data_IF_398108040778
#
_entry.id   IF_398108040778
#
_cell.length_a   1.000
_cell.length_b   1.000
_cell.length_c   1.000
_cell.angle_alpha   90.00
_cell.angle_beta   90.00
_cell.angle_gamma   90.00
#
_symmetry.space_group_name_H-M   'P 1'
#
loop_
_entity.id
_entity.type
_entity.pdbx_description
1 polymer ?
#
# COMPACT_ATOMS: atom_id res chain seq x y z
N UNK A 1 -12.14 8.07 14.13
CA UNK A 1 -10.67 7.95 13.18
C UNK A 1 -9.97 8.53 13.85
N UNK A 2 -9.68 9.52 15.44
CA UNK A 2 -8.32 9.37 15.79
C UNK A 2 -7.78 8.76 17.11
N UNK A 3 -8.94 7.65 17.74
CA UNK A 3 -8.48 6.94 18.35
C UNK A 3 -7.70 6.06 17.38
N UNK A 4 -8.40 5.50 16.51
CA UNK A 4 -7.27 4.13 16.00
C UNK A 4 -6.27 4.93 15.32
N UNK A 5 -6.03 6.42 14.93
CA UNK A 5 -4.91 6.80 14.30
C UNK A 5 -3.61 6.80 15.58
N UNK A 6 -4.49 7.11 17.41
CA UNK A 6 -3.25 7.17 18.18
C UNK A 6 -2.93 5.79 18.69
N UNK A 7 -3.44 4.60 18.14
CA UNK A 7 -3.17 3.28 18.26
C UNK A 7 -1.61 3.32 16.84
N UNK A 8 -1.97 3.75 15.94
CA UNK A 8 -1.00 3.56 14.79
C UNK A 8 0.08 4.38 15.66
N UNK A 9 0.06 5.62 15.79
CA UNK A 9 1.03 6.06 16.69
C UNK A 9 1.64 5.66 17.88
N UNK A 10 0.75 5.04 18.66
CA UNK A 10 1.64 3.94 19.68
C UNK A 10 1.88 3.04 19.24
N UNK A 11 2.12 2.09 18.04
CA UNK A 11 2.55 1.01 17.55
C UNK A 11 4.08 1.46 16.73
N UNK A 12 3.71 2.62 16.48
CA UNK A 12 4.82 2.92 15.81
C UNK A 12 6.30 3.12 16.31
N UNK A 13 6.05 3.83 17.46
CA UNK A 13 6.96 4.30 18.40
C UNK A 13 7.59 3.22 19.69
N UNK A 14 6.27 1.93 19.59
CA UNK A 14 6.60 0.93 21.11
C UNK A 14 7.27 0.15 20.27
N UNK A 15 8.64 -0.33 21.07
CA UNK A 15 9.01 -1.56 20.57
C UNK A 15 8.19 -2.86 20.43
N UNK A 16 8.46 -3.62 19.25
CA UNK A 16 7.57 -4.89 19.07
C UNK A 16 7.03 -5.90 19.47
N UNK A 17 8.00 -6.20 21.09
CA UNK A 17 7.92 -6.82 21.84
C UNK A 17 6.97 -6.73 22.96
N UNK A 18 6.85 -4.92 23.36
CA UNK A 18 5.85 -4.60 24.10
C UNK A 18 4.43 -3.60 23.43
N UNK A 19 4.20 -4.34 21.77
CA UNK A 19 2.99 -4.27 21.23
C UNK A 19 1.92 -5.11 21.60
N UNK A 20 0.64 -5.11 21.60
CA UNK A 20 -0.66 -5.48 21.42
C UNK A 20 -0.27 -6.81 20.44
N UNK A 21 -0.06 -6.42 19.06
CA UNK A 21 0.17 -7.25 17.83
C UNK A 21 1.56 -7.17 17.57
N UNK A 22 2.42 -7.86 17.96
CA UNK A 22 4.14 -7.41 17.76
C UNK A 22 3.98 -7.89 16.32
N UNK A 23 3.26 -9.02 15.56
CA UNK A 23 3.67 -9.12 14.59
C UNK A 23 2.88 -8.14 13.07
N UNK A 24 2.21 -6.93 13.87
CA UNK A 24 1.25 -6.30 12.82
C UNK A 24 2.16 -4.58 12.94
N UNK A 25 2.67 -3.84 11.87
CA UNK A 25 3.03 -3.24 11.61
C UNK A 25 2.22 -2.01 12.30
N UNK A 26 0.83 -2.06 11.96
CA UNK A 26 0.28 -0.60 12.06
C UNK A 26 -1.17 -1.39 10.80
N UNK A 27 -1.93 0.01 11.31
CA UNK A 27 -3.17 0.26 10.29
C UNK A 27 -2.99 1.70 10.00
N UNK A 28 -3.15 1.26 8.07
CA UNK A 28 -3.22 2.20 7.41
C UNK A 28 -4.44 2.71 7.11
N UNK A 29 -4.99 4.59 7.22
CA UNK A 29 -6.36 4.69 6.16
C UNK A 29 -5.47 5.43 5.19
N UNK A 30 -6.48 4.97 3.78
CA UNK A 30 -6.85 5.67 2.60
C UNK A 30 -8.12 6.44 2.54
N UNK A 31 -7.77 7.89 3.11
CA UNK A 31 -9.18 8.51 2.36
C UNK A 31 -9.25 8.76 0.96
N UNK A 32 -10.94 9.36 0.56
CA UNK A 32 -10.66 9.75 -0.44
C UNK A 32 -11.90 10.62 -0.30
N UNK A 33 -11.71 11.58 -0.82
CA UNK A 33 -12.39 13.13 -0.60
C UNK A 33 -13.43 13.54 -1.84
N UNK A 34 -12.97 12.49 -3.10
CA UNK A 34 -13.80 13.17 -4.38
C UNK A 34 -15.11 12.37 -3.75
N UNK A 35 -15.36 11.26 -3.61
CA UNK A 35 -17.39 11.03 -3.22
C UNK A 35 -17.50 10.35 -4.67
N UNK A 36 -18.73 11.26 -5.16
CA UNK A 36 -19.06 11.03 -6.40
C UNK A 36 -18.75 12.04 -7.13
N UNK A 37 -17.60 12.47 -7.39
CA UNK A 37 -16.85 13.50 -8.27
C UNK A 37 -16.22 12.33 -8.92
N UNK A 38 -15.93 13.22 -10.02
CA UNK A 38 -15.12 11.97 -10.95
C UNK A 38 -15.58 11.47 -12.22
N UNK A 39 -14.53 10.87 -13.10
CA UNK A 39 -15.32 10.31 -14.15
C UNK A 39 -15.34 9.06 -13.69
N UNK A 40 -15.78 8.02 -14.80
CA UNK A 40 -15.54 6.72 -14.61
C UNK A 40 -14.26 6.57 -14.47
N UNK A 41 -13.18 7.04 -15.27
CA UNK A 41 -11.85 6.44 -15.70
C UNK A 41 -11.28 6.79 -14.35
N UNK A 42 -11.54 7.83 -14.09
CA UNK A 42 -10.81 8.31 -12.27
C UNK A 42 -11.59 7.26 -11.65
N UNK A 43 -12.48 6.60 -11.24
CA UNK A 43 -12.61 5.82 -10.19
C UNK A 43 -12.34 4.27 -10.60
N UNK A 44 -12.25 3.74 -11.89
CA UNK A 44 -11.13 2.54 -12.74
C UNK A 44 -9.65 2.80 -12.33
N UNK A 45 -9.68 4.06 -12.04
CA UNK A 45 -8.03 4.61 -12.12
C UNK A 45 -7.50 4.07 -10.05
N UNK A 46 -8.10 5.06 -9.46
CA UNK A 46 -8.42 4.60 -8.15
C UNK A 46 -8.82 3.00 -7.81
N UNK A 47 -9.84 2.77 -8.05
CA UNK A 47 -10.03 1.25 -7.73
C UNK A 47 -8.82 0.31 -8.12
N UNK A 48 -8.16 0.48 -9.18
CA UNK A 48 -6.80 -0.47 -9.26
C UNK A 48 -5.59 0.01 -8.61
N UNK A 49 -5.46 1.72 -8.44
CA UNK A 49 -4.34 1.55 -6.79
C UNK A 49 -4.91 0.94 -5.64
N UNK A 50 -6.06 1.27 -5.26
CA UNK A 50 -6.57 0.19 -4.09
C UNK A 50 -6.44 -1.11 -4.18
N UNK A 51 -6.78 -1.50 -4.98
CA UNK A 51 -6.25 -3.02 -5.24
C UNK A 51 -4.73 -3.34 -5.48
N UNK A 52 -4.13 -2.28 -5.88
CA UNK A 52 -2.38 -2.63 -5.30
C UNK A 52 -2.02 -2.70 -4.60
N UNK A 53 -2.42 -1.65 -3.15
CA UNK A 53 -2.55 -1.70 -1.86
C UNK A 53 -3.08 -2.99 -1.50
N UNK A 54 -4.62 -3.42 -1.72
CA UNK A 54 -4.99 -4.54 -1.03
C UNK A 54 -4.23 -6.11 -1.28
N UNK A 55 -3.81 -6.08 -2.56
CA UNK A 55 -3.26 -7.40 -2.92
C UNK A 55 -1.05 -7.12 -2.06
N UNK A 56 -1.02 -6.07 -2.27
CA UNK A 56 0.51 -6.32 -1.86
C UNK A 56 0.71 -7.25 -0.78
N UNK A 57 1.99 -8.07 -0.63
CA UNK A 57 2.57 -9.09 0.09
C UNK A 57 2.28 -8.29 1.22
N UNK A 58 3.14 -7.42 1.72
CA UNK A 58 2.76 -6.98 3.31
C UNK A 58 1.48 -6.04 3.79
N UNK A 59 0.78 -6.29 3.02
CA UNK A 59 -0.71 -6.07 3.33
C UNK A 59 -1.37 -7.06 3.69
N UNK A 60 -1.83 -7.51 5.08
CA UNK A 60 -2.56 -8.65 5.70
C UNK A 60 -3.57 -8.84 5.20
N UNK A 61 -4.65 -7.37 5.02
CA UNK A 61 -5.91 -7.70 4.40
C UNK A 61 -6.38 -6.16 4.66
N UNK A 62 -7.42 -5.62 3.98
CA UNK A 62 -8.38 -4.49 4.33
C UNK A 62 -9.91 -4.01 4.64
N UNK A 63 -9.94 -3.00 5.29
CA UNK A 63 -11.17 -3.18 5.51
C UNK A 63 -11.82 -1.66 4.69
N UNK A 64 -12.79 -1.97 3.78
CA UNK A 64 -13.14 -0.83 2.83
C UNK A 64 -14.85 0.00 3.54
N UNK A 65 -14.73 1.13 3.93
CA UNK A 65 -15.86 1.65 4.29
C UNK A 65 -16.92 2.32 3.24
N UNK A 66 -17.45 2.03 2.34
CA UNK A 66 -18.46 2.56 0.89
C UNK A 66 -19.83 3.85 1.54
N UNK A 67 -19.73 4.30 0.90
CA UNK A 67 -21.18 5.09 0.86
C UNK A 67 -21.94 4.77 0.57
N UNK A 68 -21.94 4.02 -0.94
CA UNK A 68 -22.81 3.09 -1.64
C UNK A 68 -23.38 4.00 -2.52
N UNK A 69 -23.11 5.23 -3.02
CA UNK A 69 -23.58 6.10 -3.94
C UNK A 69 -22.04 6.79 -4.76
N UNK A 70 -20.74 6.42 -4.26
CA UNK A 70 -19.47 6.79 -4.97
C UNK A 70 -19.03 6.29 -6.16
N UNK A 71 -18.44 6.65 -7.53
CA UNK A 71 -18.62 6.61 -7.99
C UNK A 71 -17.48 5.30 -8.04
N UNK A 72 -16.86 5.12 -7.03
CA UNK A 72 -15.55 4.09 -6.84
C UNK A 72 -16.51 2.83 -6.41
N UNK A 73 -17.33 2.38 -7.19
CA UNK A 73 -18.00 0.99 -6.55
C UNK A 73 -17.18 -0.36 -6.40
N UNK A 74 -17.91 -0.38 -4.90
CA UNK A 74 -17.04 -1.92 -4.64
C UNK A 74 -17.07 -3.01 -5.23
N UNK A 75 -18.06 -3.07 -6.07
CA UNK A 75 -17.90 -4.23 -7.63
C UNK A 75 -16.77 -3.82 -8.74
N UNK A 76 -15.96 -2.63 -8.77
CA UNK A 76 -14.85 -2.19 -9.54
C UNK A 76 -13.83 -2.20 -8.48
N UNK A 77 -13.78 -2.34 -7.33
CA UNK A 77 -12.76 -2.50 -6.62
C UNK A 77 -12.47 -3.42 -6.41
N UNK A 78 -13.47 -4.74 -6.33
CA UNK A 78 -13.62 -6.69 -6.57
C UNK A 78 -13.16 -6.53 -7.45
N UNK A 79 -13.45 -6.24 -8.61
CA UNK A 79 -12.85 -6.97 -9.93
C UNK A 79 -11.12 -5.98 -10.02
N UNK A 80 -11.02 -5.17 -10.00
CA UNK A 80 -9.37 -5.06 -9.71
C UNK A 80 -9.01 -6.18 -8.89
N UNK A 81 -9.32 -6.07 -7.81
CA UNK A 81 -8.44 -6.67 -6.98
C UNK A 81 -8.34 -7.95 -7.39
N UNK A 82 -9.64 -9.09 -8.12
CA UNK A 82 -9.32 -10.05 -8.82
C UNK A 82 -9.02 -10.11 -10.24
N UNK A 83 -8.33 -8.50 -10.96
CA UNK A 83 -7.71 -8.95 -11.70
C UNK A 83 -5.91 -9.08 -11.98
N UNK A 84 -6.25 -8.26 -10.94
CA UNK A 84 -4.53 -8.17 -10.39
C UNK A 84 -4.29 -9.34 -9.91
N UNK A 85 -4.89 -9.80 -8.57
CA UNK A 85 -4.21 -11.33 -8.24
C UNK A 85 -5.78 -12.45 -8.14
N UNK A 86 -6.09 -13.07 -9.46
CA UNK A 86 -6.71 -14.12 -9.08
C UNK A 86 -7.27 -15.49 -8.40
N UNK A 87 -6.00 -14.89 -7.42
CA UNK A 87 -5.56 -16.28 -6.31
C UNK A 87 -5.66 -15.59 -4.79
N UNK A 88 -6.40 -14.32 -4.81
CA UNK A 88 -6.48 -13.34 -3.85
C UNK A 88 -7.30 -14.00 -2.74
N UNK A 89 -6.71 -14.12 -1.19
CA UNK A 89 -7.61 -15.04 -0.27
C UNK A 89 -7.09 -14.56 0.97
N UNK A 90 -6.37 -13.18 1.22
CA UNK A 90 -6.32 -12.63 2.30
C UNK A 90 -7.96 -11.42 3.10
N UNK A 91 -7.90 -11.57 4.34
CA UNK A 91 -9.40 -10.85 4.51
C UNK A 91 -9.45 -9.34 3.72
N UNK A 92 -10.57 -9.44 3.09
CA UNK A 92 -11.28 -8.19 2.45
C UNK A 92 -12.82 -7.69 3.03
N UNK A 93 -12.38 -6.79 3.93
CA UNK A 93 -14.01 -6.77 4.57
C UNK A 93 -15.15 -5.11 3.82
N UNK A 94 -15.90 -5.74 3.66
CA UNK A 94 -16.92 -4.51 2.82
C UNK A 94 -17.76 -4.06 4.03
N UNK A 95 -18.25 -3.11 3.84
CA UNK A 95 -19.32 -1.90 4.42
C UNK A 95 -19.95 -0.78 3.91
N UNK A 96 -21.07 -1.47 3.35
CA UNK A 96 -21.82 -0.26 2.72
C UNK A 96 -22.37 0.67 3.86
N UNK A 97 -22.89 1.53 3.76
CA UNK A 97 -23.36 2.73 4.86
C UNK A 97 -25.24 2.75 4.84
N UNK A 98 -25.22 2.65 3.37
CA UNK A 98 -26.46 2.50 3.02
C UNK A 98 -27.34 0.93 3.60
N UNK A 99 -26.43 -0.28 4.48
CA UNK A 99 -26.86 -1.33 4.74
C UNK A 99 -27.04 -1.15 6.03
N UNK A 100 -26.72 0.17 6.78
CA UNK A 100 -26.19 0.33 8.70
C UNK A 100 -27.68 1.20 8.87
N UNK A 101 -28.20 0.75 10.41
CA UNK A 101 -29.53 1.80 10.41
C UNK A 101 -28.82 3.26 10.50
N UNK A 102 -27.54 3.34 11.16
CA UNK A 102 -27.29 4.81 11.39
C UNK A 102 -25.12 4.63 11.54
N UNK A 103 -24.78 5.72 10.90
CA UNK A 103 -23.01 5.78 11.05
C UNK A 103 -22.27 4.68 12.53
N UNK A 104 -23.10 5.31 13.55
CA UNK A 104 -22.41 4.44 14.79
C UNK A 104 -22.52 2.69 14.81
N UNK A 105 -23.61 2.43 14.27
CA UNK A 105 -23.61 1.06 14.27
C UNK A 105 -22.79 0.38 12.61
N UNK A 106 -22.39 1.23 12.01
CA UNK A 106 -21.39 0.62 10.89
C UNK A 106 -19.73 0.68 11.24
N UNK A 107 -19.61 1.61 12.12
CA UNK A 107 -18.19 1.63 12.87
C UNK A 107 -18.32 1.01 13.90
N UNK A 108 -19.21 0.65 14.87
CA UNK A 108 -19.02 -0.08 15.86
C UNK A 108 -18.63 -2.02 14.99
N UNK A 109 -19.35 -2.10 14.05
CA UNK A 109 -18.78 -3.41 13.62
C UNK A 109 -17.96 -3.38 12.55
N UNK A 110 -17.42 -2.19 11.97
CA UNK A 110 -16.56 -2.27 10.73
C UNK A 110 -15.06 -2.67 12.18
N UNK A 111 -14.92 -1.75 13.11
CA UNK A 111 -13.99 -1.65 14.57
C UNK A 111 -14.10 -2.94 14.83
N UNK A 112 -14.89 -3.67 15.11
CA UNK A 112 -14.78 -5.01 15.45
C UNK A 112 -14.31 -6.10 15.02
N UNK A 113 -14.76 -6.30 13.22
CA UNK A 113 -14.41 -6.84 12.34
C UNK A 113 -13.03 -7.02 12.00
N UNK A 114 -12.40 -5.54 11.90
CA UNK A 114 -11.43 -5.00 11.37
C UNK A 114 -10.16 -5.78 12.48
N UNK A 115 -10.65 -5.69 14.19
CA UNK A 115 -9.81 -6.20 15.05
C UNK A 115 -9.99 -7.16 15.11
N UNK A 116 -10.70 -8.02 14.57
CA UNK A 116 -10.49 -9.50 14.49
C UNK A 116 -9.90 -9.68 13.27
N UNK A 117 -9.86 -9.04 12.21
CA UNK A 117 -8.52 -9.66 11.21
C UNK A 117 -7.14 -9.06 11.34
N UNK A 118 -7.09 -8.28 12.67
CA UNK A 118 -5.64 -7.97 13.25
C UNK A 118 -5.20 -8.92 14.08
N UNK A 119 -6.21 -9.95 14.86
CA UNK A 119 -5.85 -10.89 15.68
C UNK A 119 -5.25 -12.43 14.73
N UNK A 120 -6.09 -12.25 13.69
CA UNK A 120 -5.74 -13.24 12.30
C UNK A 120 -4.39 -12.65 11.89
N UNK A 121 -3.90 -11.86 11.46
CA UNK A 121 -3.01 -11.26 10.63
C UNK A 121 -1.89 -11.51 11.96
N UNK A 122 -2.24 -11.27 13.21
CA UNK A 122 -0.80 -10.78 13.89
C UNK A 122 -0.46 -12.76 14.35
N UNK A 123 -1.41 -13.69 13.97
CA UNK A 123 -1.10 -15.13 14.09
C UNK A 123 0.28 -15.36 12.81
N UNK A 124 0.41 -14.32 11.86
CA UNK A 124 1.37 -14.71 11.22
C UNK A 124 3.16 -14.54 11.77
N UNK A 125 3.75 -15.54 11.33
CA UNK A 125 5.56 -15.22 11.64
C UNK A 125 6.18 -15.12 10.24
N UNK A 126 7.32 -13.85 10.88
CA UNK A 126 8.50 -13.82 9.82
C UNK A 126 9.42 -14.72 9.48
N UNK A 127 9.60 -14.93 7.91
CA UNK A 127 10.51 -15.97 7.73
C UNK A 127 11.78 -15.35 6.90
N UNK A 128 12.47 -16.19 6.68
CA UNK A 128 13.61 -15.63 6.10
C UNK A 128 13.41 -15.59 4.57
N UNK A 129 14.24 -14.65 3.91
CA UNK A 129 13.64 -14.64 2.43
C UNK A 129 14.82 -14.30 1.58
N UNK A 130 15.23 -14.91 0.69
CA UNK A 130 16.43 -14.38 -0.27
C UNK A 130 16.25 -12.89 -0.44
N UNK A 131 17.45 -12.33 -1.02
CA UNK A 131 17.38 -10.74 -1.49
C UNK A 131 16.88 -10.44 -2.81
N UNK A 132 16.82 -11.56 -3.42
CA UNK A 132 15.84 -11.60 -5.01
C UNK A 132 14.48 -11.53 -4.96
N UNK A 133 13.96 -11.73 -3.61
CA UNK A 133 12.81 -11.35 -3.52
C UNK A 133 12.22 -9.80 -3.04
N UNK A 134 13.16 -8.98 -2.62
CA UNK A 134 13.27 -7.89 -2.64
C UNK A 134 13.12 -6.81 -3.89
N UNK A 135 11.79 -5.78 -3.66
CA UNK A 135 11.83 -4.76 -4.87
C UNK A 135 11.91 -3.25 -4.01
N UNK A 136 12.92 -2.59 -4.50
CA UNK A 136 13.23 -1.45 -3.88
C UNK A 136 12.79 -0.37 -5.05
N UNK A 137 11.81 0.30 -4.29
CA UNK A 137 11.29 1.67 -5.75
C UNK A 137 11.79 2.65 -4.98
N UNK A 138 13.09 3.56 -6.10
CA UNK A 138 12.91 4.99 -6.06
C UNK A 138 12.26 6.19 -6.53
N UNK A 139 12.35 7.07 -6.01
CA UNK A 139 11.57 8.23 -6.61
C UNK A 139 12.11 9.52 -5.63
N UNK A 140 12.44 10.62 -6.45
CA UNK A 140 12.79 11.89 -6.12
C UNK A 140 11.63 12.71 -4.64
N UNK A 141 12.63 12.88 -4.03
CA UNK A 141 11.85 13.43 -2.55
C UNK A 141 11.83 14.72 -2.40
N UNK A 142 12.35 15.70 -3.14
CA UNK A 142 12.87 17.01 -3.36
C UNK A 142 14.38 17.39 -3.85
N UNK A 143 14.11 18.42 -4.95
CA UNK A 143 14.78 18.74 -5.52
C UNK A 143 16.24 19.49 -4.90
N UNK A 144 16.97 19.14 -4.59
CA UNK A 144 18.42 19.42 -3.86
C UNK A 144 19.62 19.47 -4.15
N UNK A 145 20.37 20.20 -4.86
CA UNK A 145 21.98 20.38 -5.12
C UNK A 145 22.77 19.30 -4.47
N UNK A 146 22.44 19.31 -3.06
CA UNK A 146 23.24 18.51 -2.23
C UNK A 146 23.24 17.08 -2.87
N UNK A 147 22.21 16.51 -2.92
CA UNK A 147 21.15 15.43 -3.14
C UNK A 147 22.14 14.33 -3.88
N UNK A 148 22.23 15.11 -4.98
CA UNK A 148 22.75 14.46 -6.57
C UNK A 148 24.37 14.36 -6.08
N UNK A 149 25.20 14.81 -4.97
CA UNK A 149 26.67 14.54 -4.32
C UNK A 149 26.55 13.66 -3.39
N UNK A 150 25.38 13.40 -2.97
CA UNK A 150 25.43 12.54 -1.37
C UNK A 150 24.58 11.62 -1.54
N UNK A 151 23.27 11.90 -1.57
CA UNK A 151 22.13 10.50 -1.48
C UNK A 151 21.63 10.15 -2.57
N UNK A 152 21.88 9.95 -4.27
CA UNK A 152 21.82 10.25 -5.24
C UNK A 152 22.76 9.05 -5.72
N UNK A 153 23.88 8.71 -5.31
CA UNK A 153 24.80 8.21 -5.62
C UNK A 153 24.31 7.26 -4.85
N UNK A 154 24.86 7.10 -3.25
CA UNK A 154 24.50 6.13 -2.11
C UNK A 154 23.29 5.35 -2.77
N UNK A 155 21.74 6.05 -3.39
CA UNK A 155 21.16 5.37 -3.82
C UNK A 155 21.43 3.80 -5.03
N UNK A 156 22.12 4.77 -5.50
CA UNK A 156 22.66 4.06 -6.85
C UNK A 156 23.41 2.88 -6.48
N UNK A 157 24.16 3.28 -5.60
CA UNK A 157 25.22 2.17 -5.36
C UNK A 157 24.29 1.08 -4.37
N UNK A 158 23.31 1.26 -4.09
CA UNK A 158 22.81 0.37 -3.03
C UNK A 158 21.59 -0.43 -4.32
N UNK A 159 21.39 0.29 -5.63
CA UNK A 159 20.90 -0.26 -6.43
C UNK A 159 20.95 -1.41 -7.07
N UNK A 160 22.26 -1.14 -7.48
CA UNK A 160 23.55 -2.09 -8.36
C UNK A 160 23.68 -3.34 -6.99
N UNK A 161 23.89 -3.03 -6.09
CA UNK A 161 24.21 -4.38 -4.94
C UNK A 161 23.05 -5.05 -5.04
N UNK A 162 21.65 -4.69 -5.00
CA UNK A 162 20.78 -5.22 -4.25
C UNK A 162 20.23 -5.96 -6.08
N UNK A 163 20.80 -5.59 -7.21
CA UNK A 163 20.35 -6.45 -8.30
C UNK A 163 21.38 -7.69 -8.40
N UNK A 164 22.59 -6.86 -8.46
CA UNK A 164 23.58 -8.23 -8.39
C UNK A 164 23.21 -9.47 -7.02
N UNK A 165 22.79 -9.11 -6.19
CA UNK A 165 21.76 -10.04 -5.83
C UNK A 165 20.60 -10.55 -5.95
N UNK A 166 20.22 -10.09 -7.20
CA UNK A 166 19.23 -10.74 -7.97
C UNK A 166 17.81 -10.49 -7.55
N UNK A 167 17.68 -9.28 -6.36
CA UNK A 167 16.80 -8.48 -6.23
C UNK A 167 16.27 -7.35 -7.58
N UNK A 168 15.32 -6.72 -7.07
CA UNK A 168 14.66 -5.30 -8.42
C UNK A 168 14.65 -3.88 -7.74
N UNK A 169 14.90 -3.23 -8.62
CA UNK A 169 14.86 -1.60 -8.37
C UNK A 169 13.86 -1.17 -9.54
N UNK A 170 13.19 -0.76 -9.25
CA UNK A 170 11.74 0.69 -9.85
C UNK A 170 12.19 1.79 -9.64
N UNK A 171 12.97 2.55 -11.05
CA UNK A 171 12.98 3.81 -10.92
C UNK A 171 11.62 4.35 -11.42
N UNK A 172 10.95 5.54 -10.51
CA UNK A 172 9.56 6.38 -10.61
C UNK A 172 10.45 7.03 -11.20
N UNK A 173 9.04 7.65 -11.77
CA UNK A 173 9.76 9.33 -12.42
C UNK A 173 10.25 9.56 -13.99
N UNK A 174 10.05 8.70 -15.07
CA UNK A 174 11.06 9.02 -15.67
C UNK A 174 11.25 10.39 -16.46
N UNK A 175 10.54 11.52 -16.58
CA UNK A 175 11.12 12.27 -16.40
C UNK A 175 12.37 12.79 -16.22
N UNK A 176 12.31 12.70 -14.83
CA UNK A 176 13.79 12.68 -14.18
C UNK A 176 15.01 12.62 -14.71
N UNK A 177 14.84 11.34 -15.56
CA UNK A 177 16.09 10.79 -16.32
C UNK A 177 16.86 12.16 -17.52
N UNK A 178 15.82 13.22 -17.72
CA UNK A 178 16.56 13.53 -18.91
C UNK A 178 17.45 13.98 -19.11
N UNK A 179 18.19 13.70 -20.04
CA UNK A 179 20.03 13.93 -20.52
C UNK A 179 20.54 12.48 -20.19
N UNK A 180 19.81 11.75 -19.31
CA UNK A 180 20.84 10.47 -19.43
C UNK A 180 19.66 9.35 -19.95
N UNK A 181 18.77 9.39 -20.21
CA UNK A 181 17.58 8.75 -20.81
C UNK A 181 18.21 7.93 -21.98
N UNK A 182 19.18 7.84 -22.61
CA UNK A 182 19.55 6.91 -23.78
C UNK A 182 20.94 5.84 -23.26
N UNK A 183 21.66 6.94 -22.34
CA UNK A 183 22.29 5.66 -21.43
C UNK A 183 21.80 4.58 -20.40
N UNK A 184 20.57 4.77 -19.98
CA UNK A 184 19.41 4.00 -19.37
C UNK A 184 19.08 2.56 -20.64
N UNK A 185 18.62 4.08 -21.80
CA UNK A 185 17.86 2.70 -22.80
C UNK A 185 18.88 1.68 -23.40
N UNK A 186 20.50 2.00 -23.24
CA UNK A 186 21.50 1.29 -23.99
C UNK A 186 21.67 0.27 -23.14
N UNK A 187 21.54 0.54 -21.65
CA UNK A 187 21.72 -0.77 -20.89
C UNK A 187 20.43 -1.55 -20.71
N UNK A 188 19.55 -1.47 -21.76
CA UNK A 188 18.16 -2.11 -21.61
C UNK A 188 18.40 -3.94 -22.56
N UNK A 189 17.98 -5.10 -22.02
CA UNK A 189 18.15 -6.04 -22.57
C UNK A 189 17.66 -6.68 -23.92
N UNK A 190 16.07 -5.92 -23.81
CA UNK A 190 15.34 -6.43 -25.26
C UNK A 190 14.14 -4.31 -25.02
#
# INVERSE_FOLDING_TARGET
PDELRAIELENASTPPADRVLPHVDGIHFLTLTLGCGGTREDAEALCGLLAGYITHPNVAGATVLSLGCENAELRILEEAVNKRDPKFSKPLLTFLQQSFQNERSLLDTAIKETFLGLQEANASSRSPAPLSELCLGVECGGSDGFSGISANPTVGAVSDRLVALGGRVILSEFPELCGVDQELVNLCVS
#
